data_IF_972591853508
#
_entry.id   IF_972591853508
#
_cell.length_a   1.000
_cell.length_b   1.000
_cell.length_c   1.000
_cell.angle_alpha   90.00
_cell.angle_beta   90.00
_cell.angle_gamma   90.00
#
_symmetry.space_group_name_H-M   'P 1'
#
loop_
_entity.id
_entity.type
_entity.pdbx_description
1 polymer ?
#
# COMPACT_ATOMS: atom_id res chain seq x y z
N UNK A 1 -13.78 7.01 -0.32
CA UNK A 1 -13.33 7.25 1.34
C UNK A 1 -12.53 8.38 1.68
N UNK A 2 -11.21 8.19 0.82
CA UNK A 2 -10.50 9.99 1.44
C UNK A 2 -11.12 11.13 0.93
N UNK A 3 -11.76 11.21 -0.18
CA UNK A 3 -12.24 12.14 -0.60
C UNK A 3 -13.26 12.87 0.51
N UNK A 4 -14.13 11.99 0.83
CA UNK A 4 -15.43 11.76 1.70
C UNK A 4 -14.91 12.57 3.44
N UNK A 5 -13.41 12.26 3.58
CA UNK A 5 -12.52 12.59 4.97
C UNK A 5 -12.37 13.75 4.67
N UNK A 6 -11.63 14.28 3.62
CA UNK A 6 -11.21 15.84 3.02
C UNK A 6 -12.28 16.84 3.10
N UNK A 7 -13.31 16.28 2.22
CA UNK A 7 -14.26 17.37 1.67
C UNK A 7 -15.56 17.15 3.25
N UNK A 8 -15.63 16.16 3.93
CA UNK A 8 -16.86 16.07 4.32
C UNK A 8 -18.29 15.67 3.93
N UNK A 9 -18.12 15.04 2.26
CA UNK A 9 -19.43 15.25 1.47
C UNK A 9 -19.75 13.82 1.31
N UNK A 10 -20.74 13.75 2.17
CA UNK A 10 -22.04 12.54 2.73
C UNK A 10 -22.77 12.21 1.56
N UNK A 11 -23.45 13.23 0.56
CA UNK A 11 -23.64 12.84 -0.61
C UNK A 11 -23.32 12.35 -1.78
N UNK A 12 -21.33 12.42 -2.21
CA UNK A 12 -21.03 12.36 -3.10
C UNK A 12 -20.63 10.14 -2.16
N UNK A 13 -20.78 9.94 -1.13
CA UNK A 13 -20.97 8.57 -0.56
C UNK A 13 -22.06 8.04 -1.13
N UNK A 14 -23.27 8.29 -0.62
CA UNK A 14 -24.35 8.41 -1.02
C UNK A 14 -24.69 8.00 -2.75
N UNK A 15 -24.08 8.75 -3.58
CA UNK A 15 -24.00 8.89 -4.69
C UNK A 15 -23.08 7.35 -5.38
N UNK A 16 -21.94 7.29 -4.83
CA UNK A 16 -21.02 6.19 -5.12
C UNK A 16 -21.24 4.65 -4.29
N UNK A 17 -22.30 4.72 -3.57
CA UNK A 17 -22.71 3.44 -2.59
C UNK A 17 -22.89 2.13 -3.61
N UNK A 18 -23.30 2.88 -4.32
CA UNK A 18 -24.32 1.61 -5.37
C UNK A 18 -22.87 1.00 -5.82
N UNK A 19 -21.78 1.70 -6.39
CA UNK A 19 -20.41 1.30 -7.12
C UNK A 19 -19.77 0.33 -6.43
N UNK A 20 -19.39 1.03 -4.90
CA UNK A 20 -18.82 0.46 -4.16
C UNK A 20 -18.94 -0.62 -3.32
N UNK A 21 -20.53 -0.97 -3.04
CA UNK A 21 -21.44 -2.23 -2.79
C UNK A 21 -21.39 -3.17 -3.60
N UNK A 22 -21.20 -2.67 -5.58
CA UNK A 22 -20.97 -3.75 -5.91
C UNK A 22 -19.26 -4.35 -6.28
N UNK A 23 -18.87 -3.25 -6.28
CA UNK A 23 -17.33 -3.71 -6.52
C UNK A 23 -16.52 -4.65 -5.79
N UNK A 24 -16.97 -4.29 -4.49
CA UNK A 24 -16.64 -4.67 -2.98
C UNK A 24 -17.27 -6.25 -2.81
N UNK A 25 -18.66 -6.27 -3.41
CA UNK A 25 -19.18 -7.48 -3.19
C UNK A 25 -19.05 -8.60 -4.47
N UNK A 26 -18.75 -7.62 -5.36
CA UNK A 26 -17.58 -9.20 -6.23
C UNK A 26 -16.12 -9.19 -5.97
N UNK A 27 -15.69 -8.40 -5.03
CA UNK A 27 -13.78 -8.89 -4.70
C UNK A 27 -14.09 -9.81 -3.74
N UNK A 28 -15.25 -10.05 -2.68
CA UNK A 28 -15.35 -10.85 -1.39
C UNK A 28 -15.88 -11.74 -2.13
N UNK A 29 -16.47 -12.18 -3.23
CA UNK A 29 -17.26 -13.52 -3.83
C UNK A 29 -15.87 -13.94 -4.85
N UNK A 30 -15.03 -13.61 -4.36
CA UNK A 30 -13.85 -14.14 -5.03
C UNK A 30 -12.30 -14.64 -4.19
N UNK A 31 -13.23 -14.81 -2.77
CA UNK A 31 -12.23 -15.19 -1.51
C UNK A 31 -12.07 -16.40 -1.37
N UNK A 32 -10.90 -17.25 -0.99
CA UNK A 32 -10.56 -18.73 -0.98
C UNK A 32 -11.46 -19.16 0.39
N UNK A 33 -11.55 -20.13 0.81
CA UNK A 33 -11.97 -20.84 2.18
C UNK A 33 -10.78 -20.27 2.82
N UNK A 34 -9.55 -19.93 2.37
CA UNK A 34 -8.44 -19.86 3.61
C UNK A 34 -8.27 -18.91 3.64
N UNK A 35 -8.88 -17.56 2.77
CA UNK A 35 -8.95 -16.07 3.48
C UNK A 35 -8.13 -15.47 2.16
N UNK A 36 -7.84 -15.70 1.73
CA UNK A 36 -6.87 -14.39 -0.12
C UNK A 36 -7.90 -14.71 -0.66
N UNK A 37 -7.49 -13.65 -1.75
CA UNK A 37 -8.56 -13.26 -2.32
C UNK A 37 -7.64 -13.49 -4.43
N UNK A 38 -8.58 -14.10 -4.90
CA UNK A 38 -7.79 -14.73 -6.42
C UNK A 38 -7.51 -12.80 -7.22
N UNK A 39 -6.16 -13.36 -7.62
CA UNK A 39 -5.73 -12.18 -7.92
C UNK A 39 -6.83 -11.56 -9.51
N UNK A 40 -7.16 -13.09 -10.09
CA UNK A 40 -7.63 -13.04 -11.81
C UNK A 40 -8.93 -13.95 -11.35
N UNK A 41 -10.23 -13.00 -11.70
CA UNK A 41 -11.57 -13.73 -11.44
C UNK A 41 -11.80 -14.40 -12.53
N UNK A 42 -11.36 -14.09 -13.74
CA UNK A 42 -11.27 -15.57 -15.15
C UNK A 42 -10.88 -16.88 -14.65
N UNK A 43 -9.50 -16.26 -13.98
CA UNK A 43 -8.87 -17.53 -13.62
C UNK A 43 -8.99 -17.83 -11.82
N UNK A 44 -9.58 -18.11 -11.29
CA UNK A 44 -9.15 -17.92 -9.75
C UNK A 44 -8.30 -19.44 -9.37
N UNK A 45 -8.51 -19.92 -10.38
CA UNK A 45 -7.17 -21.14 -10.16
C UNK A 45 -5.44 -20.43 -9.85
N UNK A 46 -5.37 -19.18 -10.86
CA UNK A 46 -4.17 -18.74 -10.66
C UNK A 46 -3.90 -18.09 -9.21
N UNK A 47 -4.29 -18.35 -8.27
CA UNK A 47 -3.90 -18.09 -6.71
C UNK A 47 -4.23 -16.71 -6.11
N UNK A 48 -3.59 -16.16 -5.29
CA UNK A 48 -3.79 -15.22 -5.36
C UNK A 48 -2.20 -14.26 -4.63
N UNK A 49 -2.04 -12.64 -4.62
CA UNK A 49 -0.95 -11.99 -4.46
C UNK A 49 -1.11 -11.45 -3.11
N UNK A 50 -0.23 -11.58 -2.48
CA UNK A 50 0.21 -10.94 -0.96
C UNK A 50 -0.04 -9.23 -1.23
N UNK A 51 0.84 -8.27 -2.39
CA UNK A 51 0.53 -7.16 -2.15
C UNK A 51 -1.19 -6.93 -2.29
N UNK A 52 -1.27 -7.72 -3.75
CA UNK A 52 -2.93 -6.86 -3.89
C UNK A 52 -4.06 -7.29 -2.68
N UNK A 53 -3.73 -8.63 -2.07
CA UNK A 53 -4.83 -8.38 -0.99
C UNK A 53 -4.22 -8.06 0.07
N UNK A 54 -3.22 -7.32 0.36
CA UNK A 54 -3.13 -6.18 1.39
C UNK A 54 -3.86 -4.70 0.61
N UNK A 55 -3.58 -4.62 -0.36
CA UNK A 55 -4.72 -3.29 -0.92
C UNK A 55 -5.89 -3.37 -0.89
N UNK A 56 -6.40 -4.52 -0.76
CA UNK A 56 -7.61 -5.08 -0.87
C UNK A 56 -8.40 -5.32 0.38
N UNK A 57 -7.36 -5.57 1.28
CA UNK A 57 -8.09 -5.19 3.10
C UNK A 57 -8.26 -3.40 3.63
N UNK A 58 -7.13 -3.17 2.77
CA UNK A 58 -7.10 -2.18 2.98
C UNK A 58 -8.45 -1.23 2.47
N UNK A 59 -9.11 -1.52 1.48
CA UNK A 59 -9.96 -1.09 0.69
C UNK A 59 -11.50 -1.64 1.25
N UNK A 60 -11.50 -2.74 1.72
CA UNK A 60 -12.29 -3.43 2.32
C UNK A 60 -12.95 -2.64 3.58
N UNK A 61 -11.75 -2.38 4.40
CA UNK A 61 -11.79 -1.43 5.80
C UNK A 61 -12.78 -0.01 5.34
N UNK A 62 -12.10 0.68 3.90
CA UNK A 62 -12.48 1.62 4.03
C UNK A 62 -14.01 1.48 3.33
N UNK A 63 -14.77 0.83 2.86
CA UNK A 63 -15.74 0.19 2.42
C UNK A 63 -16.95 -0.31 3.29
N UNK A 64 -16.09 -0.71 4.34
CA UNK A 64 -17.38 -0.93 5.58
C UNK A 64 -17.02 0.58 6.41
N UNK A 65 -16.07 0.88 6.28
CA UNK A 65 -16.17 2.59 7.12
C UNK A 65 -17.18 3.21 6.07
N UNK A 66 -17.55 3.24 4.96
CA UNK A 66 -18.24 3.73 4.04
C UNK A 66 -19.62 3.44 4.95
N UNK A 67 -20.14 2.45 4.45
CA UNK A 67 -21.20 1.43 4.85
C UNK A 67 -21.78 2.01 6.44
N UNK A 68 -20.84 1.76 7.60
CA UNK A 68 -20.82 2.46 8.37
C UNK A 68 -22.06 3.93 8.50
N UNK A 69 -21.22 4.46 7.99
CA UNK A 69 -21.20 6.42 7.85
C UNK A 69 -22.66 5.95 7.39
N UNK A 70 -22.87 5.21 5.96
CA UNK A 70 -24.93 5.47 5.33
C UNK A 70 -25.34 4.70 5.99
N UNK A 71 -25.42 3.59 7.48
CA UNK A 71 -25.96 2.92 7.91
C UNK A 71 -26.23 1.73 7.11
N UNK A 72 -25.41 0.92 6.10
CA UNK A 72 -25.70 -0.28 5.34
C UNK A 72 -24.87 -1.44 6.29
N UNK A 73 -25.55 -2.05 6.80
CA UNK A 73 -24.95 -3.46 7.24
C UNK A 73 -24.37 -4.46 5.98
N UNK A 74 -22.89 -4.85 6.47
CA UNK A 74 -22.54 -5.62 5.81
C UNK A 74 -21.76 -6.54 6.38
N UNK A 75 -22.04 -7.58 7.11
CA UNK A 75 -21.40 -8.68 7.71
C UNK A 75 -20.55 -9.93 7.35
N UNK A 76 -21.10 -9.99 5.60
CA UNK A 76 -19.93 -10.67 4.91
C UNK A 76 -19.05 -10.39 4.68
N UNK A 77 -18.81 -8.55 4.49
CA UNK A 77 -17.56 -8.46 4.46
C UNK A 77 -17.21 -7.88 5.87
N UNK A 78 -17.14 -8.02 6.68
CA UNK A 78 -16.35 -7.86 8.10
C UNK A 78 -15.74 -9.36 8.27
N UNK A 79 -16.38 -10.43 7.74
CA UNK A 79 -16.12 -11.83 8.12
C UNK A 79 -14.58 -11.56 6.62
N UNK A 80 -15.11 -11.60 5.97
CA UNK A 80 -14.02 -11.44 4.54
C UNK A 80 -12.99 -10.85 5.27
N UNK A 81 -13.16 -9.58 5.79
CA UNK A 81 -11.72 -8.93 6.35
C UNK A 81 -11.14 -9.24 7.09
N UNK A 82 -11.58 -10.20 8.32
CA UNK A 82 -11.18 -10.84 9.36
C UNK A 82 -10.14 -11.97 8.79
N UNK A 83 -10.82 -12.65 7.58
CA UNK A 83 -10.26 -14.01 7.39
C UNK A 83 -8.51 -13.83 5.95
N UNK A 84 -9.25 -12.50 5.74
CA UNK A 84 -7.87 -11.47 4.77
C UNK A 84 -6.55 -11.63 5.65
N UNK A 85 -6.93 -10.84 6.24
CA UNK A 85 -5.90 -10.03 7.76
C UNK A 85 -5.10 -11.53 7.82
N UNK A 86 -6.15 -12.46 8.56
CA UNK A 86 -5.70 -13.75 8.85
C UNK A 86 -4.66 -14.28 8.24
N UNK A 87 -4.88 -14.61 6.83
CA UNK A 87 -4.05 -15.06 5.38
C UNK A 87 -3.11 -14.29 5.72
N UNK A 88 -2.96 -12.63 5.76
CA UNK A 88 -1.97 -12.01 5.15
C UNK A 88 -0.59 -12.10 6.39
N UNK A 89 -1.08 -11.48 7.42
CA UNK A 89 -0.37 -11.70 8.77
C UNK A 89 -0.02 -13.10 9.47
N UNK A 90 -0.33 -14.03 9.02
CA UNK A 90 -0.16 -15.86 9.19
C UNK A 90 0.18 -16.71 8.82
N UNK A 91 -0.47 -16.35 7.80
CA UNK A 91 -0.22 -17.77 6.46
C UNK A 91 0.34 -17.04 5.06
N UNK A 92 1.22 -16.40 5.16
CA UNK A 92 1.79 -15.72 3.64
C UNK A 92 2.54 -16.72 2.84
N UNK A 93 2.67 -17.72 3.09
CA UNK A 93 3.20 -18.51 2.09
C UNK A 93 1.95 -19.37 1.54
N UNK A 94 1.02 -19.09 1.73
CA UNK A 94 0.04 -19.70 1.10
C UNK A 94 -0.65 -18.72 0.00
N UNK A 95 0.29 -17.40 -0.57
CA UNK A 95 0.16 -16.80 -1.78
C UNK A 95 1.28 -17.02 -2.93
N UNK A 96 1.50 -16.32 -3.75
CA UNK A 96 2.37 -16.84 -4.43
C UNK A 96 3.72 -15.83 -4.26
N UNK A 97 4.33 -16.57 -4.59
CA UNK A 97 5.95 -15.93 -3.95
C UNK A 97 6.63 -14.94 -5.21
N UNK A 98 6.23 -13.81 -4.76
CA UNK A 98 6.77 -12.49 -5.11
C UNK A 98 7.63 -11.86 -4.30
N UNK A 99 8.42 -12.53 -3.31
CA UNK A 99 9.50 -12.06 -2.10
C UNK A 99 10.37 -11.16 -2.72
N UNK A 100 10.41 -11.17 -3.90
CA UNK A 100 11.63 -10.26 -4.85
C UNK A 100 11.19 -9.01 -4.98
N UNK A 101 9.75 -8.50 -4.93
CA UNK A 101 8.96 -7.61 -5.17
C UNK A 101 8.92 -6.63 -4.05
N UNK A 102 9.22 -4.94 -3.90
CA UNK A 102 8.98 -4.65 -3.19
C UNK A 102 7.44 -4.20 -2.65
N UNK A 103 7.29 -4.25 -3.14
CA UNK A 103 5.17 -4.26 -2.62
C UNK A 103 5.00 -5.95 -1.67
N UNK A 104 5.84 -6.47 -2.58
CA UNK A 104 5.68 -7.80 -0.90
C UNK A 104 5.94 -7.58 0.44
N UNK A 105 7.04 -7.20 0.51
CA UNK A 105 7.65 -6.50 1.80
C UNK A 105 6.77 -5.45 2.53
N UNK A 106 6.18 -4.61 2.00
CA UNK A 106 6.20 -3.57 2.54
C UNK A 106 4.35 -3.53 2.61
N UNK A 107 3.69 -3.62 1.67
CA UNK A 107 2.27 -3.16 1.19
C UNK A 107 1.26 -4.36 2.51
N UNK A 108 2.03 -4.98 3.59
CA UNK A 108 0.96 -5.73 4.76
C UNK A 108 1.51 -4.94 5.76
N UNK A 109 2.44 -3.87 5.49
CA UNK A 109 2.38 -2.59 6.73
C UNK A 109 1.32 -1.64 6.14
N UNK A 110 2.02 -1.26 4.76
CA UNK A 110 0.60 0.21 4.40
C UNK A 110 -0.28 -0.02 4.78
N UNK A 111 -1.32 -1.36 4.14
CA UNK A 111 -2.40 -1.66 4.20
C UNK A 111 -2.84 -1.62 6.00
N UNK A 112 -1.75 -1.76 6.98
CA UNK A 112 -1.91 -1.70 8.16
C UNK A 112 -2.41 -3.37 9.23
N UNK A 113 -2.37 -4.01 8.30
CA UNK A 113 -2.63 -5.59 8.50
C UNK A 113 -1.33 -5.97 9.51
N UNK A 114 0.03 -5.68 8.83
CA UNK A 114 1.13 -5.86 10.28
C UNK A 114 1.10 -4.93 10.15
N UNK A 115 1.46 -4.62 11.91
CA UNK A 115 1.64 -3.47 12.92
C UNK A 115 2.44 -3.72 14.01
N UNK A 116 2.68 -2.32 14.37
CA UNK A 116 3.31 -1.97 15.90
C UNK A 116 4.94 -3.18 15.60
N UNK A 117 4.72 -3.78 16.31
CA UNK A 117 6.91 -4.53 16.40
C UNK A 117 6.71 -5.24 15.58
N UNK A 118 5.63 -6.22 14.90
CA UNK A 118 6.23 -7.16 13.80
C UNK A 118 5.94 -6.20 12.70
N UNK A 119 5.62 -5.06 12.68
CA UNK A 119 5.90 -4.39 11.07
C UNK A 119 7.31 -3.38 11.17
N UNK A 120 8.03 -3.23 12.18
CA UNK A 120 9.12 -2.78 12.70
C UNK A 120 10.13 -4.21 12.11
N UNK A 121 9.90 -5.22 12.66
CA UNK A 121 10.49 -6.43 12.55
C UNK A 121 10.61 -6.36 11.05
N UNK A 122 9.26 -6.96 9.91
CA UNK A 122 9.31 -6.86 9.03
C UNK A 122 9.88 -5.84 7.80
N UNK A 123 9.98 -4.76 8.27
CA UNK A 123 10.74 -3.89 7.35
C UNK A 123 12.26 -3.93 7.44
N UNK A 124 12.60 -4.09 8.64
CA UNK A 124 13.79 -4.11 9.13
C UNK A 124 14.74 -5.71 8.05
N UNK A 125 13.80 -6.29 8.36
CA UNK A 125 14.40 -7.59 7.57
C UNK A 125 15.04 -7.74 6.31
N UNK A 126 14.48 -6.20 5.45
CA UNK A 126 14.99 -6.62 4.01
C UNK A 126 14.90 -5.03 3.69
N UNK A 127 15.31 -4.41 4.20
CA UNK A 127 15.57 -2.71 4.21
C UNK A 127 16.80 -2.92 3.14
N UNK A 128 18.05 -3.61 3.49
CA UNK A 128 19.27 -3.57 2.80
C UNK A 128 18.75 -4.70 1.49
N UNK A 129 18.11 -5.05 1.24
CA UNK A 129 17.53 -5.72 0.19
C UNK A 129 16.89 -4.97 -1.21
N UNK A 130 16.29 -4.01 -0.68
CA UNK A 130 15.44 -2.77 -1.30
C UNK A 130 15.28 -1.31 -1.11
N UNK A 131 15.89 -1.15 -0.14
CA UNK A 131 16.61 0.66 0.04
C UNK A 131 17.92 0.95 -0.60
N UNK A 132 18.02 1.43 -0.73
CA UNK A 132 19.68 1.83 -1.74
C UNK A 132 19.90 3.20 -1.06
N UNK A 133 20.96 3.45 -0.18
CA UNK A 133 21.36 5.18 0.45
C UNK A 133 21.60 5.92 -0.47
N UNK A 134 20.99 6.93 -0.33
CA UNK A 134 21.16 8.07 -1.32
C UNK A 134 19.86 8.49 -1.90
N UNK A 135 19.28 7.24 -2.38
CA UNK A 135 18.40 7.04 -4.07
C UNK A 135 16.95 6.62 -3.85
N UNK A 136 16.72 5.40 -2.81
CA UNK A 136 14.93 5.08 -2.59
C UNK A 136 15.09 3.96 -2.73
N UNK A 137 13.92 3.33 -2.85
CA UNK A 137 13.40 1.69 -2.70
C UNK A 137 13.57 1.14 -4.57
N UNK A 138 14.18 -0.08 -4.56
CA UNK A 138 14.03 -0.70 -5.44
C UNK A 138 12.76 -1.52 -6.08
N UNK A 139 12.18 -1.47 -6.84
CA UNK A 139 11.11 -2.38 -7.47
C UNK A 139 11.24 -4.06 -7.31
N UNK A 140 12.52 -4.46 -7.85
CA UNK A 140 12.68 -5.66 -7.38
C UNK A 140 14.02 -6.04 -6.67
N UNK A 141 14.03 -6.64 -5.97
CA UNK A 141 15.36 -6.72 -5.06
C UNK A 141 16.51 -6.91 -5.73
N UNK A 142 16.92 -7.95 -6.66
CA UNK A 142 17.80 -8.18 -7.97
C UNK A 142 17.86 -7.30 -8.70
N UNK A 143 17.63 -5.73 -8.80
CA UNK A 143 17.89 -5.24 -9.67
C UNK A 143 17.87 -3.60 -9.49
N UNK A 144 18.80 -2.94 -10.19
CA UNK A 144 19.29 -1.93 -9.65
C UNK A 144 18.58 -0.44 -10.53
N UNK A 145 17.01 -0.96 -10.16
CA UNK A 145 15.95 0.26 -10.55
C UNK A 145 14.99 0.67 -9.25
N UNK A 146 15.50 1.99 -9.26
CA UNK A 146 14.80 2.45 -8.24
C UNK A 146 13.78 3.28 -8.41
N UNK A 147 12.63 3.06 -7.65
CA UNK A 147 11.18 3.85 -8.30
C UNK A 147 10.65 4.96 -7.17
N UNK A 148 10.05 5.77 -8.03
CA UNK A 148 9.29 6.82 -7.37
C UNK A 148 7.97 6.24 -6.28
N UNK A 149 7.15 5.56 -7.13
CA UNK A 149 6.40 4.94 -6.45
C UNK A 149 6.60 4.22 -5.10
N UNK A 150 7.31 2.90 -5.43
CA UNK A 150 7.56 2.67 -4.15
C UNK A 150 8.10 2.90 -2.99
N UNK A 151 9.19 3.97 -3.26
CA UNK A 151 9.88 4.97 -2.50
C UNK A 151 9.06 5.45 -1.80
N UNK A 152 7.36 6.20 -2.04
CA UNK A 152 6.65 6.90 -1.87
C UNK A 152 5.77 5.89 -0.79
N UNK A 153 5.34 4.90 -1.31
CA UNK A 153 4.60 3.81 -0.56
C UNK A 153 5.26 3.16 0.62
N UNK A 154 6.52 3.31 0.53
CA UNK A 154 7.35 2.71 1.66
C UNK A 154 7.59 3.96 2.91
N UNK A 155 7.39 5.23 2.42
CA UNK A 155 7.01 6.05 2.97
C UNK A 155 5.91 6.26 4.00
N UNK A 156 4.39 5.90 3.04
CA UNK A 156 3.53 5.82 3.59
C UNK A 156 3.69 5.04 5.03
N UNK A 157 4.20 3.88 4.65
CA UNK A 157 4.08 2.35 5.89
C UNK A 157 4.71 3.01 6.49
N UNK A 158 5.79 3.33 6.42
CA UNK A 158 6.73 4.01 7.48
C UNK A 158 6.09 5.00 8.59
N UNK A 159 5.93 6.11 8.03
CA UNK A 159 4.84 7.03 8.42
C UNK A 159 3.50 6.28 9.49
N UNK A 160 3.12 5.49 8.99
CA UNK A 160 2.27 4.81 9.68
C UNK A 160 2.35 4.12 10.69
N UNK A 161 3.72 3.39 10.86
CA UNK A 161 4.22 2.76 11.89
C UNK A 161 5.04 3.54 12.88
N UNK A 162 5.05 4.82 12.72
CA UNK A 162 5.80 5.79 13.89
C UNK A 162 7.11 5.98 13.22
N UNK A 163 7.50 6.16 12.24
CA UNK A 163 9.11 6.34 11.53
C UNK A 163 9.01 7.37 10.60
N UNK A 164 8.74 8.80 10.84
CA UNK A 164 8.74 9.45 10.44
C UNK A 164 9.93 9.93 9.88
N UNK A 165 11.16 9.74 10.62
CA UNK A 165 12.74 10.01 10.30
C UNK A 165 13.24 9.08 8.93
N UNK A 166 12.68 7.77 9.27
CA UNK A 166 13.08 7.04 7.87
C UNK A 166 12.85 7.40 6.31
N UNK A 167 11.17 7.79 6.85
CA UNK A 167 9.98 8.33 5.95
C UNK A 167 10.49 9.68 5.23
N UNK A 168 10.99 10.13 5.85
CA UNK A 168 11.41 11.76 5.30
C UNK A 168 12.63 11.93 4.73
N UNK A 169 13.95 10.76 5.17
CA UNK A 169 14.86 10.53 4.36
C UNK A 169 14.70 10.28 3.18
N UNK A 170 13.91 9.09 2.85
CA UNK A 170 13.31 8.59 1.70
C UNK A 170 12.78 9.27 0.67
N UNK A 171 12.16 10.16 1.27
CA UNK A 171 11.34 11.56 0.26
C UNK A 171 12.06 12.12 -0.11
N UNK A 172 13.14 12.58 0.93
CA UNK A 172 14.81 13.10 0.35
C UNK A 172 15.13 13.05 -0.70
N UNK A 173 15.74 11.68 -0.33
CA UNK A 173 16.47 10.90 -1.64
C UNK A 173 15.97 11.07 -3.22
N UNK A 174 14.98 10.44 -2.92
CA UNK A 174 13.74 10.44 -4.24
C UNK A 174 13.85 11.19 -5.11
N UNK A 175 14.19 12.59 -4.64
CA UNK A 175 13.72 13.89 -5.68
C UNK A 175 14.58 14.29 -6.68
N UNK A 176 15.53 13.36 -7.14
CA UNK A 176 16.31 13.36 -8.27
C UNK A 176 15.38 12.56 -9.54
N UNK A 177 14.26 11.38 -9.10
CA UNK A 177 13.42 11.24 -10.14
C UNK A 177 12.22 12.69 -10.49
N UNK A 178 12.01 13.57 -9.85
CA UNK A 178 11.71 14.40 -10.05
C UNK A 178 11.73 15.25 -11.97
N UNK A 179 10.68 15.73 -12.38
CA UNK A 179 10.95 16.68 -13.34
C UNK A 179 11.10 17.83 -13.34
N UNK A 180 11.65 18.68 -14.48
CA UNK A 180 11.00 19.93 -14.34
C UNK A 180 9.78 20.34 -14.57
N UNK A 181 8.71 20.24 -15.06
CA UNK A 181 7.31 20.53 -14.55
C UNK A 181 7.17 19.77 -13.64
N UNK A 182 7.29 19.44 -12.51
CA UNK A 182 7.23 19.13 -11.46
C UNK A 182 6.42 17.42 -11.59
N UNK A 183 6.54 16.61 -12.79
CA UNK A 183 5.80 15.29 -12.83
C UNK A 183 7.23 14.63 -12.42
N UNK A 184 6.76 13.25 -11.99
CA UNK A 184 7.67 12.35 -11.52
C UNK A 184 7.88 11.23 -12.80
N UNK A 185 9.25 10.94 -13.09
CA UNK A 185 9.76 9.52 -13.78
C UNK A 185 9.39 8.33 -12.95
N UNK A 186 8.87 6.86 -13.53
CA UNK A 186 8.90 5.87 -13.13
C UNK A 186 10.01 5.66 -12.16
N UNK A 187 11.28 5.74 -12.68
CA UNK A 187 12.17 5.67 -11.91
C UNK A 187 13.40 5.59 -12.56
N UNK A 188 14.86 5.05 -12.22
CA UNK A 188 16.15 4.91 -12.84
C UNK A 188 16.41 4.16 -12.53
N UNK A 189 17.44 3.62 -13.46
CA UNK A 189 17.90 1.95 -13.45
C UNK A 189 19.60 2.49 -13.87
N UNK A 190 20.69 2.17 -12.61
CA UNK A 190 21.78 2.31 -12.16
C UNK A 190 22.58 0.60 -12.70
N UNK A 191 22.85 1.30 -14.08
CA UNK A 191 23.69 -0.37 -14.57
C UNK A 191 24.80 -1.06 -13.76
N UNK A 192 24.36 -2.07 -13.44
CA UNK A 192 25.49 -2.99 -12.45
C UNK A 192 25.83 -2.94 -10.93
N UNK A 193 24.15 -1.81 -11.00
CA UNK A 193 24.46 -1.51 -8.87
C UNK A 193 25.91 -0.56 -8.87
N UNK A 194 26.09 0.22 -9.84
CA UNK A 194 26.80 1.35 -10.16
C UNK A 194 26.13 2.98 -9.69
N UNK A 195 25.93 2.74 -8.19
CA UNK A 195 24.77 3.82 -7.66
C UNK A 195 25.85 5.24 -8.20
N UNK A 196 27.05 5.13 -8.23
CA UNK A 196 28.39 6.10 -8.34
C UNK A 196 28.41 7.10 -9.72
N UNK A 197 27.72 6.33 -10.92
CA UNK A 197 27.67 6.53 -12.01
C UNK A 197 26.29 7.28 -12.39
N UNK A 198 25.96 7.72 -13.39
CA UNK A 198 24.28 8.14 -14.09
C UNK A 198 23.57 7.07 -14.22
N UNK A 199 22.41 7.27 -13.74
CA UNK A 199 21.86 5.84 -14.23
C UNK A 199 20.94 6.31 -15.30
N UNK A 200 19.90 5.71 -16.02
CA UNK A 200 19.10 6.09 -17.01
C UNK A 200 17.79 5.88 -16.56
N UNK A 201 16.77 6.57 -16.67
CA UNK A 201 15.46 6.56 -16.42
C UNK A 201 14.69 5.74 -17.23
N UNK A 202 14.26 4.71 -16.23
CA UNK A 202 13.58 3.56 -16.78
C UNK A 202 11.87 3.39 -16.56
N UNK A 203 11.63 2.84 -17.81
CA UNK A 203 10.41 2.76 -18.21
C UNK A 203 10.27 4.47 -19.17
N UNK A 204 11.14 4.98 -18.94
CA UNK A 204 11.25 6.66 -19.40
C UNK A 204 10.03 6.93 -19.87
N UNK A 205 8.86 7.05 -18.96
CA UNK A 205 7.55 7.56 -18.95
C UNK A 205 7.37 8.42 -17.31
N UNK A 206 6.10 9.08 -17.47
CA UNK A 206 6.24 9.85 -16.46
C UNK A 206 4.14 9.69 -16.11
N UNK A 207 4.18 8.61 -15.66
CA UNK A 207 3.01 8.23 -15.04
C UNK A 207 2.22 8.82 -14.01
N UNK A 208 1.16 9.68 -14.10
CA UNK A 208 -0.01 10.43 -13.33
C UNK A 208 0.38 9.40 -11.86
N UNK A 209 0.06 8.45 -11.80
CA UNK A 209 0.58 7.73 -10.20
C UNK A 209 1.56 7.71 -9.62
N UNK A 210 2.52 8.37 -10.35
CA UNK A 210 4.04 8.54 -9.36
C UNK A 210 3.81 9.69 -8.51
N UNK A 211 3.20 10.53 -9.37
CA UNK A 211 2.70 11.83 -8.71
C UNK A 211 1.92 11.86 -7.59
N UNK A 212 0.93 10.82 -8.10
CA UNK A 212 -0.02 10.99 -7.03
C UNK A 212 0.43 10.07 -5.56
N UNK A 213 1.67 9.30 -6.25
CA UNK A 213 1.93 8.64 -4.55
C UNK A 213 2.83 9.57 -3.97
N UNK A 214 3.89 10.45 -4.69
CA UNK A 214 4.49 11.61 -3.96
C UNK A 214 3.56 12.84 -3.41
N UNK A 215 2.22 12.74 -4.17
CA UNK A 215 1.37 13.87 -3.11
C UNK A 215 0.54 12.91 -1.86
N UNK A 216 0.45 11.81 -1.81
CA UNK A 216 0.19 10.95 -0.75
C UNK A 216 1.06 11.08 0.37
N UNK A 217 2.19 10.56 0.03
CA UNK A 217 3.34 10.48 1.05
C UNK A 217 4.04 11.61 1.45
N UNK A 218 3.62 12.95 0.46
CA UNK A 218 4.15 14.03 1.26
C UNK A 218 2.65 14.79 2.23
N UNK A 219 1.98 14.35 1.67
CA UNK A 219 0.34 14.63 2.71
C UNK A 219 0.43 13.89 3.83
N UNK A 220 1.21 12.30 3.93
CA UNK A 220 1.38 11.69 5.23
C UNK A 220 1.81 12.34 6.08
N UNK A 221 3.19 12.59 5.50
CA UNK A 221 4.14 13.25 6.45
C UNK A 221 3.60 14.30 7.01
N UNK A 222 3.33 15.69 6.58
CA UNK A 222 2.55 16.52 6.77
C UNK A 222 1.42 16.36 7.78
N UNK A 223 1.33 14.73 8.34
CA UNK A 223 0.26 14.99 9.68
C UNK A 223 -1.36 14.93 8.77
N UNK A 224 -1.56 14.80 7.72
CA UNK A 224 -3.15 15.01 7.16
C UNK A 224 -4.05 14.20 7.54
N UNK A 225 -4.91 14.32 8.09
CA UNK A 225 -5.73 13.78 8.97
C UNK A 225 -6.71 12.82 8.13
N UNK A 226 -6.99 13.05 7.34
CA UNK A 226 -7.95 12.11 6.26
C UNK A 226 -7.15 10.80 5.47
N UNK A 227 -5.52 10.91 5.41
CA UNK A 227 -4.52 10.34 5.19
C UNK A 227 -4.52 9.11 6.27
N UNK A 228 -4.40 9.64 7.98
CA UNK A 228 -4.13 8.89 8.96
C UNK A 228 -5.27 8.02 9.36
N UNK A 229 -6.89 8.86 8.66
CA UNK A 229 -7.90 8.03 9.22
C UNK A 229 -7.79 6.69 8.18
N UNK A 230 -7.20 6.10 7.09
CA UNK A 230 -6.81 5.57 5.85
C UNK A 230 -6.00 4.58 6.36
N UNK A 231 -4.54 4.92 6.45
CA UNK A 231 -3.26 4.45 6.35
C UNK A 231 -2.67 4.59 8.30
N UNK A 232 -3.18 5.52 8.83
CA UNK A 232 -2.66 5.41 10.22
C UNK A 232 -2.81 4.71 11.16
N UNK A 233 -2.51 4.19 12.14
CA UNK A 233 -1.94 3.27 13.27
C UNK A 233 -3.28 3.33 13.61
N UNK A 234 -3.89 2.22 13.77
CA UNK A 234 -5.05 1.70 14.75
C UNK A 234 -5.02 1.12 15.89
N UNK A 235 -5.32 2.11 16.95
CA UNK A 235 -5.25 1.96 18.43
C UNK A 235 -6.09 0.33 18.20
N UNK A 236 -5.19 -0.58 19.10
CA UNK A 236 -5.74 -1.75 19.49
C UNK A 236 -7.13 -1.17 20.04
N UNK A 237 -8.24 -1.62 19.53
CA UNK A 237 -9.36 -1.92 20.64
C UNK A 237 -9.03 -3.23 22.41
N UNK A 238 -9.27 -2.21 22.99
CA UNK A 238 -8.87 -3.32 24.59
C UNK A 238 -9.29 -4.99 24.19
N UNK A 239 -8.81 -5.64 24.23
CA UNK A 239 -9.30 -7.09 24.19
C UNK A 239 -10.46 -7.16 25.62
N UNK A 240 -11.43 -7.01 25.48
CA UNK A 240 -12.75 -7.11 26.57
C UNK A 240 -12.31 -8.71 27.03
N UNK A 241 -11.72 -8.62 27.93
CA UNK A 241 -11.63 -10.12 28.62
C UNK A 241 -12.38 -9.76 29.68
#
# INVERSE_FOLDING_TARGET
WHHALVTDDTAFLRDMWPVVDAAIGHVVSQQYPWGGIAWRADDPSDGALLTGSSSIHLSLRCALAIADRLGHARPEWTVALALLADAIGRRPHLFLDKSRWAMDWYYPVLSGVISGDDAWARIDAQWDDFVVEGFGVRCVSDRPWITAAETCELVIALVSIGDPGRAEQLFAWMQFLRHDDGSYWCGMNFEGERFDEPGEYFTADQPTWNSAAVVLAGSMLAGRPALDAVFGPKVRTPETG
#
